data_IF_317285262506
#
_entry.id   IF_317285262506
#
_cell.length_a   1.000
_cell.length_b   1.000
_cell.length_c   1.000
_cell.angle_alpha   90.00
_cell.angle_beta   90.00
_cell.angle_gamma   90.00
#
_symmetry.space_group_name_H-M   'P 1'
#
loop_
_entity.id
_entity.type
_entity.pdbx_description
1 polymer ?
#
# COMPACT_ATOMS: atom_id res chain seq x y z
N UNK A 1 -8.91 -5.89 3.71
CA UNK A 1 -9.45 -4.98 2.46
C UNK A 1 -8.43 -6.07 1.25
N UNK A 2 -9.09 -6.76 0.46
CA UNK A 2 -8.69 -8.07 -0.91
C UNK A 2 -8.70 -7.12 -2.18
N UNK A 3 -7.98 -7.11 -2.87
CA UNK A 3 -7.73 -6.66 -4.49
C UNK A 3 -7.12 -8.09 -5.21
N UNK A 4 -8.55 -8.60 -6.00
CA UNK A 4 -8.32 -10.02 -6.95
C UNK A 4 -7.92 -9.75 -8.06
N UNK A 5 -7.66 -10.58 -8.36
CA UNK A 5 -6.78 -10.50 -10.09
C UNK A 5 -8.15 -10.40 -10.77
N UNK A 6 -7.93 -9.64 -12.25
CA UNK A 6 -8.18 -8.90 -12.99
C UNK A 6 -9.14 -7.50 -12.19
N UNK A 7 -9.28 -7.55 -10.61
CA UNK A 7 -9.96 -5.51 -10.25
C UNK A 7 -9.20 -4.70 -10.75
N UNK A 8 -10.06 -3.90 -10.98
CA UNK A 8 -9.78 -2.05 -11.39
C UNK A 8 -8.64 -1.89 -12.07
N UNK A 9 -8.58 -3.01 -13.00
CA UNK A 9 -6.94 -2.86 -14.31
C UNK A 9 -7.02 -1.15 -14.96
N UNK A 10 -7.85 -0.35 -14.94
CA UNK A 10 -7.92 0.64 -14.93
C UNK A 10 -7.47 1.90 -13.99
N UNK A 11 -7.56 1.56 -12.67
CA UNK A 11 -7.62 2.50 -11.73
C UNK A 11 -5.94 3.15 -12.12
N UNK A 12 -6.11 4.41 -11.57
CA UNK A 12 -4.36 4.97 -11.61
C UNK A 12 -3.88 5.06 -10.40
N UNK A 13 -4.99 5.69 -9.76
CA UNK A 13 -4.72 6.30 -7.99
C UNK A 13 -6.09 5.43 -7.28
N UNK A 14 -5.28 5.33 -5.84
CA UNK A 14 -5.99 4.66 -4.77
C UNK A 14 -5.48 5.07 -3.86
N UNK A 15 -6.81 5.99 -3.16
CA UNK A 15 -6.58 6.54 -1.78
C UNK A 15 -7.44 5.96 -0.55
N UNK A 16 -6.66 5.06 0.45
CA UNK A 16 -7.15 4.78 1.44
C UNK A 16 -6.85 5.44 2.53
N UNK A 17 -8.42 6.19 3.23
CA UNK A 17 -8.00 7.23 4.48
C UNK A 17 -8.93 6.77 5.21
N UNK A 18 -8.77 7.46 6.62
CA UNK A 18 -9.41 7.18 7.34
C UNK A 18 -10.45 6.42 7.92
N UNK A 19 -9.63 4.96 8.34
CA UNK A 19 -10.19 3.98 8.36
C UNK A 19 -9.44 2.75 9.61
N UNK A 20 -10.23 3.30 10.57
CA UNK A 20 -10.31 2.36 11.65
C UNK A 20 -10.50 1.17 12.09
N UNK A 21 -10.98 0.36 11.09
CA UNK A 21 -11.18 -1.06 10.64
C UNK A 21 -10.38 -2.28 10.11
N UNK A 22 -9.68 -1.66 9.22
CA UNK A 22 -9.03 -1.94 8.04
C UNK A 22 -7.81 -2.17 8.76
N UNK A 23 -7.39 -3.70 8.72
CA UNK A 23 -6.26 -4.60 9.55
C UNK A 23 -5.39 -4.60 8.03
N UNK A 24 -5.49 -5.13 6.99
CA UNK A 24 -4.78 -5.59 6.27
C UNK A 24 -5.46 -5.62 4.82
N UNK A 25 -4.47 -5.34 3.94
CA UNK A 25 -4.08 -4.89 2.59
C UNK A 25 -3.77 -5.99 2.27
N UNK A 26 -4.14 -6.62 1.23
CA UNK A 26 -3.56 -7.80 0.10
C UNK A 26 -4.12 -7.55 -1.67
N UNK A 27 -3.24 -7.58 -2.29
CA UNK A 27 -3.31 -7.62 -3.41
C UNK A 27 -2.69 -8.54 -4.03
N UNK A 28 -3.71 -8.56 -5.07
CA UNK A 28 -2.96 -10.27 -5.85
C UNK A 28 -2.87 -9.92 -6.94
N UNK A 29 -1.52 -11.07 -7.35
CA UNK A 29 -1.12 -10.40 -9.24
C UNK A 29 -2.33 -10.74 -10.14
N UNK A 30 -2.01 -9.72 -10.72
CA UNK A 30 -3.03 -8.73 -11.70
C UNK A 30 -4.30 -8.10 -11.49
N UNK A 31 -3.90 -7.86 -10.34
CA UNK A 31 -5.00 -6.68 -9.57
C UNK A 31 -4.30 -5.05 -10.07
N UNK A 32 -5.20 -4.18 -10.04
CA UNK A 32 -4.70 -2.65 -10.34
C UNK A 32 -3.47 -2.54 -10.88
N UNK A 33 -3.26 -3.39 -12.40
CA UNK A 33 -2.39 -3.01 -13.35
C UNK A 33 -1.55 -1.67 -13.75
N UNK A 34 -3.20 -0.75 -13.43
CA UNK A 34 -2.49 0.53 -14.17
C UNK A 34 -2.10 1.88 -12.81
N UNK A 35 -2.19 0.91 -11.88
CA UNK A 35 -2.18 1.87 -10.53
C UNK A 35 -0.84 3.03 -10.28
N UNK A 36 -0.66 3.63 -10.53
CA UNK A 36 0.53 4.94 -10.58
C UNK A 36 0.66 5.47 -9.02
N UNK A 37 -0.25 5.59 -8.36
CA UNK A 37 -0.68 6.04 -7.14
C UNK A 37 -1.42 5.55 -6.01
N UNK A 38 -0.58 4.97 -4.71
CA UNK A 38 -1.11 4.56 -3.75
C UNK A 38 -0.96 5.75 -2.19
N UNK A 39 -2.59 5.69 -2.20
CA UNK A 39 -1.98 6.64 -0.26
C UNK A 39 -2.93 6.00 0.54
N UNK A 40 -1.91 5.65 1.73
CA UNK A 40 -2.61 4.73 2.89
C UNK A 40 -2.42 5.88 4.02
N UNK A 41 -3.55 6.46 4.75
CA UNK A 41 -3.54 7.60 5.46
C UNK A 41 -4.35 7.49 6.27
N UNK A 42 -3.92 7.79 7.61
CA UNK A 42 -4.86 7.06 9.00
C UNK A 42 -6.03 6.35 9.33
N UNK A 43 -4.97 4.95 9.21
CA UNK A 43 -5.26 3.21 9.32
C UNK A 43 -4.92 2.68 10.59
N UNK A 44 -5.12 3.13 11.98
CA UNK A 44 -4.96 2.74 13.06
C UNK A 44 -4.66 1.03 13.20
N UNK A 45 -5.45 0.66 12.48
CA UNK A 45 -5.77 -0.60 12.97
C UNK A 45 -4.76 -1.60 11.95
N UNK A 46 -4.26 -0.68 10.74
CA UNK A 46 -3.17 -1.28 9.68
C UNK A 46 -1.63 -1.67 10.17
N UNK A 47 -0.90 -2.70 10.51
CA UNK A 47 -0.07 -3.12 10.92
C UNK A 47 1.34 -3.25 10.24
N UNK A 48 1.07 -3.97 9.16
CA UNK A 48 2.32 -3.79 7.84
C UNK A 48 2.01 -3.18 6.73
N UNK A 49 2.63 -3.15 5.94
CA UNK A 49 2.85 -2.73 4.12
C UNK A 49 1.72 -3.55 3.66
N UNK A 50 1.01 -3.28 2.77
CA UNK A 50 0.16 -3.81 1.86
C UNK A 50 0.79 -5.03 0.98
N UNK A 51 0.30 -6.45 1.70
CA UNK A 51 1.02 -7.76 1.13
C UNK A 51 0.61 -7.45 -0.55
N UNK A 52 1.84 -8.29 -1.27
CA UNK A 52 2.00 -7.88 -2.51
C UNK A 52 1.85 -6.80 -3.45
N UNK A 53 2.43 -5.67 -2.55
CA UNK A 53 2.39 -4.87 -2.97
C UNK A 53 3.92 -4.39 -4.05
N UNK A 54 4.57 -5.38 -4.47
CA UNK A 54 5.86 -5.49 -5.13
C UNK A 54 4.73 -6.27 -6.65
N UNK A 55 3.44 -6.50 -6.49
CA UNK A 55 2.26 -6.56 -8.19
C UNK A 55 2.07 -5.76 -8.54
N UNK A 56 2.36 -4.09 -7.84
CA UNK A 56 2.21 -2.86 -8.36
C UNK A 56 3.02 -2.67 -9.23
N UNK A 57 3.18 -3.12 -10.06
CA UNK A 57 4.69 -2.91 -11.46
C UNK A 57 4.82 -1.38 -11.74
N UNK A 58 3.89 -0.48 -12.05
CA UNK A 58 3.39 0.77 -12.85
C UNK A 58 3.61 1.73 -11.51
N UNK A 59 3.62 1.30 -10.12
CA UNK A 59 3.30 2.06 -9.01
C UNK A 59 4.49 3.02 -9.04
N UNK A 60 4.28 4.35 -9.36
CA UNK A 60 5.68 5.62 -9.47
C UNK A 60 5.17 6.38 -7.78
N UNK A 61 4.43 6.13 -7.18
CA UNK A 61 4.36 7.33 -6.06
C UNK A 61 3.53 6.24 -5.00
N UNK A 62 4.06 5.72 -3.94
CA UNK A 62 4.09 5.34 -2.71
C UNK A 62 3.27 6.23 -1.02
N UNK A 63 2.62 6.42 -0.96
CA UNK A 63 2.63 7.02 0.56
C UNK A 63 2.05 6.83 1.73
N UNK A 64 2.60 6.71 2.76
CA UNK A 64 2.23 6.28 3.60
C UNK A 64 2.18 7.53 5.22
N UNK A 65 0.89 7.80 5.54
CA UNK A 65 1.14 8.53 6.41
C UNK A 65 -0.26 8.53 7.72
N UNK A 66 0.49 9.41 8.93
CA UNK A 66 -0.63 9.38 9.83
C UNK A 66 -1.24 8.18 10.27
N UNK A 67 -0.05 7.00 10.63
CA UNK A 67 -0.18 5.22 11.19
C UNK A 67 -0.14 5.46 12.20
N UNK A 68 -0.83 3.99 13.01
CA UNK A 68 -0.13 3.79 13.99
C UNK A 68 1.30 3.65 14.50
N UNK A 69 2.00 3.99 15.56
CA UNK A 69 3.02 3.80 16.32
C UNK A 69 3.25 2.86 16.42
N UNK A 70 2.69 1.43 15.85
CA UNK A 70 3.28 -0.07 16.00
C UNK A 70 3.24 -0.33 14.55
N UNK A 71 2.51 0.36 13.68
CA UNK A 71 2.93 0.00 11.78
C UNK A 71 4.08 0.59 11.27
N UNK A 72 4.47 1.87 11.92
CA UNK A 72 6.45 2.35 11.44
C UNK A 72 7.35 1.24 12.03
N UNK A 73 7.20 0.79 13.69
CA UNK A 73 8.27 -0.51 14.21
C UNK A 73 8.05 -2.15 13.68
N UNK A 74 6.89 -1.51 12.71
CA UNK A 74 7.11 -3.09 12.22
C UNK A 74 7.24 -3.02 10.57
N UNK A 75 7.98 -2.26 10.26
CA UNK A 75 8.44 -1.72 8.89
C UNK A 75 9.84 -2.47 9.08
N UNK A 76 10.11 -3.74 8.47
CA UNK A 76 11.47 -4.51 8.17
C UNK A 76 12.42 -4.43 7.21
N UNK A 77 13.21 -4.58 6.65
CA UNK A 77 14.22 -4.96 5.54
C UNK A 77 13.05 -5.13 4.34
N UNK A 78 12.29 -6.49 4.86
CA UNK A 78 11.87 -7.29 3.49
C UNK A 78 10.78 -6.42 3.16
N UNK A 79 10.11 -5.37 3.68
CA UNK A 79 8.80 -4.46 3.39
C UNK A 79 10.04 -3.34 2.23
N UNK A 80 10.87 -2.78 3.30
CA UNK A 80 11.61 -2.21 1.66
C UNK A 80 12.07 -2.87 0.80
N UNK A 81 12.35 -3.95 0.41
CA UNK A 81 12.74 -4.78 -0.71
C UNK A 81 11.92 -4.90 -1.60
N UNK A 82 10.31 -4.81 -1.12
CA UNK A 82 8.88 -5.20 -1.82
C UNK A 82 8.67 -3.72 -2.48
N UNK A 83 9.01 -2.69 -2.08
CA UNK A 83 8.67 -1.41 -2.28
C UNK A 83 9.61 -0.83 -3.10
N UNK A 84 10.81 -1.15 -3.16
CA UNK A 84 12.22 -0.95 -4.49
C UNK A 84 11.73 -0.10 -5.34
N UNK A 85 10.80 -1.14 -6.22
CA UNK A 85 10.62 -0.76 -7.62
C UNK A 85 9.54 0.55 -7.83
N UNK A 86 9.15 1.12 -6.53
CA UNK A 86 8.29 2.30 -6.49
C UNK A 86 9.73 3.56 -6.31
N UNK A 87 9.50 4.67 -7.54
CA UNK A 87 10.49 5.82 -7.81
C UNK A 87 10.35 6.64 -6.11
N UNK A 88 9.15 7.04 -5.97
CA UNK A 88 8.45 7.50 -4.71
C UNK A 88 7.99 7.21 -3.83
N UNK A 89 8.85 6.95 -2.37
CA UNK A 89 8.60 6.50 -1.60
C UNK A 89 8.18 7.26 -0.30
N UNK A 90 7.20 7.49 0.36
CA UNK A 90 6.96 8.92 1.42
C UNK A 90 6.48 8.27 2.35
N UNK A 91 7.08 7.50 3.70
CA UNK A 91 6.72 7.77 4.88
C UNK A 91 6.98 8.78 5.95
N UNK A 92 5.63 8.69 6.82
CA UNK A 92 5.75 10.38 7.74
C UNK A 92 4.30 10.28 8.39
N UNK A 93 5.32 10.95 9.69
CA UNK A 93 4.01 10.79 11.19
C UNK A 93 2.94 11.79 10.47
#
# INVERSE_FOLDING_TARGET
>A
MHFEDAWFQKLKELYVIDSYELREVIIDKGALLSLKKLKLDKLERLKKIPTGIQHLEKLEDLRISNMSYEFEQNICTEDWNSMQHVPLVEISD
#
